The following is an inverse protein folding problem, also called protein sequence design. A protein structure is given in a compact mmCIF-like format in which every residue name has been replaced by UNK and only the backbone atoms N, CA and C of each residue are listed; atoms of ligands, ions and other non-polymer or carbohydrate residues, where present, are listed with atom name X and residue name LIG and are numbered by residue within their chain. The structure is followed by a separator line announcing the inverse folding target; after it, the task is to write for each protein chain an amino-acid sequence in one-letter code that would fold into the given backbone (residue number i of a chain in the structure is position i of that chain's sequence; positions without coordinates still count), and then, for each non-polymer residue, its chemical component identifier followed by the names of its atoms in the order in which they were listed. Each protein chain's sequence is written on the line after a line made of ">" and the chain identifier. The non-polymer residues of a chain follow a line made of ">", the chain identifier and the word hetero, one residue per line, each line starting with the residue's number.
data_IF_704836887658
#
_entry.id   IF_704836887658
#
_cell.length_a   1.000
_cell.length_b   1.000
_cell.length_c   1.000
_cell.angle_alpha   90.00
_cell.angle_beta   90.00
_cell.angle_gamma   90.00
#
_symmetry.space_group_name_H-M   'P 1'
#
loop_
_entity.id
_entity.type
_entity.pdbx_description
1 polymer ?
#
# COMPACT_ATOMS: atom_id res chain seq x y z
N UNK A 1 2.50 17.94 2.71
CA UNK A 1 2.22 16.13 1.97
C UNK A 1 2.88 15.21 3.11
N UNK A 2 2.29 14.11 3.33
CA UNK A 2 2.91 12.87 4.36
C UNK A 2 3.39 11.88 3.75
N UNK A 3 4.36 11.77 3.72
CA UNK A 3 5.50 10.66 3.03
C UNK A 3 6.31 9.66 4.59
N UNK A 4 6.22 8.95 4.00
CA UNK A 4 7.00 7.94 5.20
C UNK A 4 6.99 6.62 4.10
N UNK A 5 8.34 6.03 4.14
CA UNK A 5 9.30 4.97 3.63
C UNK A 5 9.03 4.26 4.81
N UNK A 6 8.45 2.99 4.36
CA UNK A 6 8.26 1.82 5.47
C UNK A 6 9.08 0.19 4.64
N UNK A 7 9.92 -0.90 5.65
CA UNK A 7 10.56 -1.60 5.25
C UNK A 7 9.91 -2.60 5.79
N UNK A 8 9.94 -3.58 5.33
CA UNK A 8 9.58 -4.92 5.52
C UNK A 8 11.30 -5.92 5.79
N UNK A 9 11.90 -6.38 6.55
CA UNK A 9 12.90 -6.98 6.49
C UNK A 9 12.99 -8.68 6.10
N UNK A 10 11.67 -8.93 6.16
CA UNK A 10 11.74 -10.77 5.67
C UNK A 10 11.62 -11.06 3.63
N UNK A 11 11.36 -9.70 3.43
CA UNK A 11 10.84 -9.42 1.51
C UNK A 11 12.08 -8.69 1.32
N UNK A 12 12.47 -7.99 1.73
CA UNK A 12 13.28 -6.56 1.56
C UNK A 12 12.82 -5.53 0.98
N UNK A 13 11.93 -5.46 0.89
CA UNK A 13 10.94 -4.47 0.52
C UNK A 13 10.67 -3.37 0.94
N UNK A 14 10.67 -2.19 0.23
CA UNK A 14 10.48 -1.22 0.75
C UNK A 14 8.50 -0.68 0.69
N UNK A 15 7.76 -0.27 1.29
CA UNK A 15 6.47 0.43 1.43
C UNK A 15 6.53 1.71 1.20
N UNK A 16 5.64 2.65 0.83
CA UNK A 16 5.62 3.88 0.60
C UNK A 16 3.94 4.17 1.17
N UNK A 17 3.98 5.30 1.48
CA UNK A 17 2.36 5.89 2.19
C UNK A 17 2.48 7.56 1.85
N UNK A 18 1.99 7.49 1.05
CA UNK A 18 1.75 9.08 0.83
C UNK A 18 0.60 9.30 0.89
N UNK A 19 0.31 10.63 1.67
CA UNK A 19 -0.91 10.97 2.06
C UNK A 19 -1.20 12.70 1.39
N UNK A 20 -2.27 13.43 1.19
CA UNK A 20 -2.73 14.81 1.15
C UNK A 20 -3.01 15.13 2.39
N UNK A 21 -2.51 16.47 3.10
CA UNK A 21 -2.36 16.90 4.43
C UNK A 21 -3.85 17.21 4.11
N UNK A 22 -4.53 18.44 3.01
CA UNK A 22 -5.70 18.75 3.09
C UNK A 22 -6.61 17.66 2.80
N UNK A 23 -7.06 16.80 2.38
CA UNK A 23 -8.05 15.51 1.83
C UNK A 23 -7.35 14.39 3.21
N UNK A 24 -6.86 14.10 3.82
CA UNK A 24 -6.34 12.95 4.13
C UNK A 24 -6.41 12.24 3.75
N UNK A 25 -6.53 11.81 2.56
CA UNK A 25 -6.76 10.69 1.34
C UNK A 25 -5.20 9.94 1.54
N UNK A 26 -5.24 8.53 0.99
CA UNK A 26 -3.61 8.21 1.26
C UNK A 26 -3.36 6.98 0.11
N UNK A 27 -2.44 7.07 -0.42
CA UNK A 27 -1.96 5.11 -1.38
C UNK A 27 -0.81 5.05 -0.48
N UNK A 28 -0.74 3.48 -0.76
CA UNK A 28 0.20 2.75 -0.54
C UNK A 28 0.71 2.00 -1.55
N UNK A 29 1.82 1.85 -2.04
CA UNK A 29 3.12 1.35 -2.78
C UNK A 29 3.87 0.30 -2.34
N UNK A 30 3.80 -0.79 -2.97
CA UNK A 30 4.30 -2.07 -2.69
C UNK A 30 4.20 -2.60 -1.16
N UNK A 31 2.47 -2.43 -0.78
CA UNK A 31 2.43 -3.52 0.41
C UNK A 31 2.73 -4.47 0.22
N UNK A 32 3.08 -5.05 1.82
CA UNK A 32 3.71 -6.53 1.99
C UNK A 32 2.63 -7.14 3.03
N UNK A 33 2.12 -8.22 2.79
CA UNK A 33 0.74 -8.97 3.66
C UNK A 33 1.43 -9.14 5.13
N UNK A 34 2.66 -9.44 5.49
CA UNK A 34 3.23 -9.52 6.66
C UNK A 34 2.84 -7.87 7.51
N UNK A 35 3.11 -7.16 6.72
CA UNK A 35 2.60 -5.93 7.56
C UNK A 35 1.55 -5.30 6.93
N UNK A 36 0.69 -6.17 7.03
CA UNK A 36 -1.10 -5.65 6.97
C UNK A 36 -1.56 -4.68 8.00
N UNK A 37 -1.09 -5.44 9.34
CA UNK A 37 -1.49 -4.45 10.32
C UNK A 37 -0.29 -3.09 10.57
N UNK A 38 0.35 -3.26 10.56
CA UNK A 38 1.58 -2.01 10.55
C UNK A 38 0.68 -1.15 9.69
N UNK A 39 0.48 -1.15 8.73
CA UNK A 39 -0.20 -0.21 7.56
C UNK A 39 -1.36 0.22 7.94
N UNK A 40 -2.48 -0.91 7.95
CA UNK A 40 -3.78 -0.13 8.89
C UNK A 40 -3.76 0.41 10.44
N UNK A 41 -2.96 0.31 10.67
CA UNK A 41 -2.29 0.97 12.11
C UNK A 41 -2.28 2.64 11.78
N UNK A 42 -1.08 2.57 11.03
CA UNK A 42 -0.54 3.79 10.66
C UNK A 42 -1.42 4.71 9.85
N UNK A 43 -2.41 4.07 9.06
CA UNK A 43 -4.05 4.96 8.65
C UNK A 43 -4.26 5.35 9.64
N UNK A 44 -4.96 4.52 11.20
CA UNK A 44 -5.55 5.13 11.51
C UNK A 44 -5.05 5.79 12.89
N UNK A 45 -3.70 6.35 13.11
CA UNK A 45 -2.95 6.96 13.60
C UNK A 45 -2.84 8.16 13.18
N UNK A 46 -2.96 8.39 11.97
CA UNK A 46 -2.66 9.69 11.32
C UNK A 46 -4.10 10.20 10.35
N UNK A 47 -5.44 9.49 10.99
CA UNK A 47 -6.43 9.46 10.61
C UNK A 47 -6.33 9.86 8.86
N UNK A 48 -5.87 8.79 8.12
CA UNK A 48 -5.46 8.57 7.04
C UNK A 48 -6.78 8.14 6.31
N UNK A 49 -7.52 8.40 5.21
CA UNK A 49 -8.15 7.33 4.26
C UNK A 49 -7.58 6.47 3.11
N UNK A 50 -7.49 5.60 3.01
CA UNK A 50 -6.58 4.48 1.91
C UNK A 50 -7.80 4.66 1.09
N UNK A 51 -7.02 5.25 -0.48
CA UNK A 51 -7.99 5.16 -1.45
C UNK A 51 -7.36 4.42 -2.61
N UNK A 52 -5.74 4.42 -2.73
CA UNK A 52 -5.68 3.32 -3.95
C UNK A 52 -4.56 2.74 -3.19
N UNK A 53 -3.61 1.57 -3.95
CA UNK A 53 -2.91 0.70 -3.19
C UNK A 53 -2.02 0.43 -4.84
N UNK A 54 -1.22 1.04 -4.42
CA UNK A 54 -0.31 0.63 -6.42
C UNK A 54 0.61 -0.30 -5.83
N UNK A 55 0.94 -1.16 -7.19
CA UNK A 55 1.98 -2.52 -7.15
C UNK A 55 2.54 -2.24 -8.62
N UNK A 56 4.15 -1.92 -7.82
CA UNK A 56 5.13 -1.64 -9.27
C UNK A 56 5.94 -3.01 -9.30
N UNK A 57 5.68 -3.84 -8.38
CA UNK A 57 6.07 -5.58 -8.93
C UNK A 57 5.16 -6.24 -9.07
N UNK A 58 5.42 -7.58 -9.72
CA UNK A 58 4.14 -8.53 -9.64
C UNK A 58 4.48 -9.69 -8.64
N UNK A 59 4.22 -10.07 -7.41
CA UNK A 59 4.63 -10.86 -6.31
C UNK A 59 3.31 -10.68 -6.13
N UNK A 60 2.68 -12.49 -5.74
CA UNK A 60 1.98 -13.33 -4.62
C UNK A 60 2.09 -12.25 -3.81
N UNK A 61 2.77 -12.53 -2.61
CA UNK A 61 2.42 -11.37 -0.74
C UNK A 61 1.93 -9.66 -1.57
N UNK A 62 2.25 -9.26 -2.71
CA UNK A 62 1.89 -7.80 -2.49
C UNK A 62 0.66 -7.70 -3.29
N UNK A 63 0.38 -8.91 -3.98
CA UNK A 63 -0.96 -9.24 -4.53
C UNK A 63 -2.14 -9.03 -3.49
N UNK A 64 -1.95 -10.30 -2.65
CA UNK A 64 -2.69 -10.66 -1.20
C UNK A 64 -2.61 -9.53 -0.70
N UNK A 65 -1.40 -8.34 -0.29
CA UNK A 65 -1.90 -7.36 0.59
C UNK A 65 -3.12 -6.11 -0.10
N UNK A 66 -2.78 -6.73 -1.55
CA UNK A 66 -3.47 -5.13 -2.06
C UNK A 66 -5.15 -5.94 -1.88
N UNK A 67 -5.23 -6.95 -1.86
CA UNK A 67 -6.75 -7.07 -1.32
C UNK A 67 -6.93 -7.36 -0.28
N UNK A 68 -6.48 -7.57 0.92
CA UNK A 68 -6.72 -7.53 2.47
C UNK A 68 -6.72 -5.91 2.39
N UNK A 69 -6.01 -5.11 2.24
CA UNK A 69 -6.44 -3.63 2.04
C UNK A 69 -7.36 -3.35 1.52
N UNK A 70 -7.71 -3.76 0.31
CA UNK A 70 -9.22 -3.45 -0.55
C UNK A 70 -10.41 -4.20 0.50
N UNK A 71 -10.17 -4.82 0.86
CA UNK A 71 -11.73 -5.61 1.66
C UNK A 71 -11.76 -4.98 2.63
N UNK A 72 -10.52 -4.36 3.68
CA UNK A 72 -10.14 -3.63 5.37
C UNK A 72 -10.64 -1.80 5.06
N UNK A 73 -10.42 -1.32 3.81
CA UNK A 73 -10.54 0.45 3.52
C UNK A 73 -11.38 0.47 2.61
N UNK A 74 -11.53 -0.75 1.41
CA UNK A 74 -12.12 0.19 0.04
C UNK A 74 -11.64 0.49 -1.05
N UNK A 75 -10.69 0.72 -0.49
CA UNK A 75 -9.12 1.13 -1.23
C UNK A 75 -9.58 0.48 -2.91
N UNK A 76 -8.80 1.15 -4.06
CA UNK A 76 -8.66 0.74 -5.07
C UNK A 76 -7.33 0.36 -5.32
N UNK A 77 -7.48 -0.80 -5.93
CA UNK A 77 -6.19 -1.63 -6.13
C UNK A 77 -5.29 -1.27 -7.81
N UNK A 78 -4.35 -1.10 -8.42
CA UNK A 78 -4.12 -1.23 -9.10
C UNK A 78 -2.35 -1.36 -9.67
N UNK A 79 -2.21 -2.25 -10.33
CA UNK A 79 -0.80 -2.87 -10.86
C UNK A 79 0.07 -2.23 -11.66
N UNK A 80 1.13 -1.76 -11.62
CA UNK A 80 2.10 -1.03 -12.93
C UNK A 80 2.13 -1.65 -14.07
N UNK A 81 1.55 -1.39 -14.87
CA UNK A 81 1.42 -1.49 -16.63
C UNK A 81 2.60 -2.50 -16.88
N UNK A 82 3.70 -1.72 -16.63
CA UNK A 82 5.34 -1.92 -17.17
C UNK A 82 5.22 -3.85 -16.48
N UNK A 83 5.10 -3.90 -14.68
CA UNK A 83 4.79 -5.01 -14.49
C UNK A 83 3.55 -6.10 -15.18
N UNK A 84 2.34 -5.62 -15.37
CA UNK A 84 1.37 -6.08 -16.09
C UNK A 84 1.71 -6.64 -17.26
N UNK A 85 2.55 -6.31 -18.37
CA UNK A 85 2.75 -6.39 -19.51
C UNK A 85 3.88 -7.32 -19.78
N UNK A 86 4.26 -7.82 -18.45
CA UNK A 86 5.97 -8.74 -18.03
C UNK A 86 4.61 -10.56 -17.68
N UNK A 87 4.13 -9.86 -17.28
CA UNK A 87 3.16 -11.30 -16.51
C UNK A 87 2.22 -12.03 -17.19
#
# INVERSE_FOLDING_TARGET
>A
MFFKQLFDPGSSTYTYLIADDATHEAVLIDPVIEQLERDLQLLREHGLALRHVLETHVHADHITASLALKQATGAQTAVSRDCSAQG
#
